data_IF_810105918697
#
_entry.id   IF_810105918697
#
_cell.length_a   1.000
_cell.length_b   1.000
_cell.length_c   1.000
_cell.angle_alpha   90.00
_cell.angle_beta   90.00
_cell.angle_gamma   90.00
#
_symmetry.space_group_name_H-M   'P 1'
#
loop_
_entity.id
_entity.type
_entity.pdbx_description
1 polymer ?
#
# COMPACT_ATOMS: atom_id res chain seq x y z
N UNK A 1 -20.01 -25.25 -28.47
CA UNK A 1 -18.66 -25.66 -28.07
C UNK A 1 -17.69 -24.80 -28.15
N UNK A 2 -17.84 -24.51 -26.41
CA UNK A 2 -17.19 -23.55 -25.76
C UNK A 2 -15.59 -23.98 -25.90
N UNK A 3 -14.51 -23.76 -25.97
CA UNK A 3 -13.83 -24.14 -25.33
C UNK A 3 -12.88 -23.45 -24.36
N UNK A 4 -12.81 -24.14 -22.83
CA UNK A 4 -12.53 -24.23 -21.67
C UNK A 4 -11.14 -23.63 -22.04
N UNK A 5 -10.68 -22.41 -22.17
CA UNK A 5 -9.33 -22.16 -22.09
C UNK A 5 -9.16 -22.59 -20.19
N UNK A 6 -8.23 -23.60 -19.85
CA UNK A 6 -7.87 -23.76 -18.35
C UNK A 6 -6.63 -22.42 -18.62
N UNK A 7 -6.11 -22.11 -17.67
CA UNK A 7 -5.00 -21.18 -17.04
C UNK A 7 -3.84 -22.02 -17.12
N UNK A 8 -3.10 -21.99 -18.33
CA UNK A 8 -1.80 -22.90 -18.55
C UNK A 8 -0.88 -22.63 -17.41
N UNK A 9 -0.68 -23.01 -16.20
CA UNK A 9 0.42 -22.75 -15.74
C UNK A 9 1.91 -23.17 -16.21
N UNK A 10 3.06 -22.11 -16.41
CA UNK A 10 4.20 -22.10 -16.90
C UNK A 10 5.11 -21.81 -15.88
N UNK A 11 5.68 -22.90 -15.73
CA UNK A 11 7.19 -22.63 -14.85
C UNK A 11 7.93 -21.72 -14.82
N UNK A 12 8.88 -20.47 -14.31
CA UNK A 12 9.42 -19.46 -14.25
C UNK A 12 10.82 -19.59 -15.03
N UNK A 13 11.37 -20.70 -14.65
CA UNK A 13 12.64 -21.59 -15.31
C UNK A 13 12.44 -21.00 -16.92
N UNK A 14 11.59 -21.78 -17.54
CA UNK A 14 11.01 -21.79 -19.17
C UNK A 14 10.58 -20.58 -19.59
N UNK A 15 10.18 -19.59 -18.81
CA UNK A 15 9.94 -18.53 -19.10
C UNK A 15 11.23 -17.64 -19.54
N UNK A 16 12.01 -17.87 -18.48
CA UNK A 16 13.33 -17.23 -18.56
C UNK A 16 14.06 -17.98 -19.61
N UNK A 17 14.25 -19.06 -20.12
CA UNK A 17 14.64 -19.72 -20.98
C UNK A 17 14.43 -19.49 -22.12
N UNK A 18 12.91 -19.22 -22.43
CA UNK A 18 12.21 -18.22 -23.87
C UNK A 18 12.85 -16.77 -23.88
N UNK A 19 13.15 -16.17 -22.99
CA UNK A 19 13.22 -14.76 -22.87
C UNK A 19 14.78 -15.17 -23.55
N UNK A 20 15.74 -15.67 -23.22
CA UNK A 20 17.28 -16.01 -23.55
C UNK A 20 17.24 -15.97 -25.15
N UNK A 21 15.93 -17.26 -25.22
CA UNK A 21 16.12 -17.92 -26.48
C UNK A 21 15.51 -16.30 -27.40
N UNK A 22 14.35 -15.59 -27.56
CA UNK A 22 14.03 -15.01 -28.13
C UNK A 22 15.01 -14.01 -28.07
N UNK A 23 15.32 -13.60 -27.32
CA UNK A 23 16.74 -12.03 -27.75
C UNK A 23 17.70 -13.08 -28.87
N UNK A 24 18.18 -14.29 -28.36
CA UNK A 24 19.43 -14.71 -29.24
C UNK A 24 18.69 -14.82 -30.57
N UNK A 25 17.78 -14.72 -30.97
CA UNK A 25 17.35 -14.84 -32.65
C UNK A 25 16.59 -13.32 -32.85
N UNK A 26 16.67 -12.41 -32.04
CA UNK A 26 16.17 -11.33 -32.55
C UNK A 26 15.08 -11.00 -32.33
N UNK A 27 14.37 -11.79 -31.92
CA UNK A 27 12.67 -11.48 -31.57
C UNK A 27 12.32 -10.33 -30.61
N UNK A 28 12.19 -9.48 -30.91
CA UNK A 28 12.30 -8.09 -29.52
C UNK A 28 10.97 -8.18 -28.90
N UNK A 29 10.23 -8.18 -30.16
CA UNK A 29 8.23 -7.60 -29.25
C UNK A 29 8.58 -8.56 -28.49
N UNK A 30 8.60 -10.00 -28.71
CA UNK A 30 8.48 -10.95 -27.85
C UNK A 30 9.45 -11.52 -26.67
N UNK A 31 10.57 -11.13 -26.48
CA UNK A 31 11.41 -10.60 -25.69
C UNK A 31 11.03 -9.63 -24.64
N UNK A 32 10.74 -8.29 -24.81
CA UNK A 32 10.10 -7.04 -24.23
C UNK A 32 8.86 -7.83 -23.23
N UNK A 33 7.64 -8.78 -24.30
CA UNK A 33 6.91 -9.32 -23.14
C UNK A 33 7.03 -9.83 -22.42
N UNK A 34 7.75 -11.08 -22.66
CA UNK A 34 8.21 -11.81 -21.72
C UNK A 34 9.11 -11.54 -20.49
N UNK A 35 9.94 -10.12 -20.62
CA UNK A 35 10.57 -9.62 -19.84
C UNK A 35 9.64 -8.95 -18.93
N UNK A 36 8.56 -8.23 -19.46
CA UNK A 36 7.67 -7.53 -18.59
C UNK A 36 6.80 -8.67 -18.04
N UNK A 37 7.03 -9.64 -18.51
CA UNK A 37 6.04 -11.31 -17.35
C UNK A 37 6.99 -11.15 -16.39
N UNK A 38 8.42 -11.10 -16.68
CA UNK A 38 9.20 -12.21 -15.75
C UNK A 38 9.65 -10.64 -14.23
N UNK A 39 9.66 -10.06 -14.61
CA UNK A 39 9.50 -9.14 -13.89
C UNK A 39 8.40 -8.29 -13.47
N UNK A 40 8.60 -8.68 -11.60
CA UNK A 40 7.70 -8.45 -11.03
C UNK A 40 7.39 -7.08 -11.31
N UNK A 41 6.11 -6.59 -11.29
CA UNK A 41 5.51 -5.09 -11.64
C UNK A 41 5.79 -4.44 -10.62
N UNK A 42 7.08 -3.77 -10.65
CA UNK A 42 7.94 -2.79 -9.48
C UNK A 42 8.15 -1.65 -10.88
N UNK A 43 7.07 -1.35 -11.64
CA UNK A 43 6.72 0.06 -11.74
C UNK A 43 5.73 0.15 -12.84
N UNK A 44 4.72 0.51 -12.79
CA UNK A 44 3.58 1.35 -13.02
C UNK A 44 4.20 2.99 -12.51
N UNK A 45 4.64 3.59 -13.29
CA UNK A 45 5.74 4.77 -12.63
C UNK A 45 4.71 5.35 -11.79
N UNK A 46 5.63 5.48 -10.59
CA UNK A 46 4.68 6.42 -9.54
C UNK A 46 4.54 8.38 -9.89
N UNK A 47 3.29 8.22 -11.01
CA UNK A 47 3.20 9.27 -11.13
C UNK A 47 3.00 9.69 -9.78
N UNK A 48 3.26 11.20 -8.75
CA UNK A 48 3.46 11.56 -7.44
C UNK A 48 1.72 11.71 -7.31
N UNK A 49 1.34 10.14 -6.25
CA UNK A 49 0.26 10.28 -5.67
C UNK A 49 -0.09 11.38 -5.34
N UNK A 50 -0.73 12.55 -5.56
CA UNK A 50 -0.88 13.48 -5.71
C UNK A 50 -2.02 14.12 -4.50
N UNK A 51 -2.42 13.14 -4.17
CA UNK A 51 -4.00 12.95 -3.24
C UNK A 51 -3.34 12.80 -1.74
N UNK A 52 -3.14 13.96 -0.90
CA UNK A 52 -2.89 13.73 0.30
C UNK A 52 -4.15 13.06 0.69
N UNK A 53 -4.12 12.82 1.78
CA UNK A 53 -5.39 12.74 3.29
C UNK A 53 -6.39 13.88 3.26
N UNK A 54 -6.99 13.91 3.67
CA UNK A 54 -8.23 15.18 3.94
C UNK A 54 -8.63 14.78 5.13
N UNK A 55 -8.90 15.85 5.52
CA UNK A 55 -9.92 15.60 7.22
C UNK A 55 -10.97 16.78 7.20
N UNK A 56 -12.00 16.44 7.20
CA UNK A 56 -12.94 17.36 7.31
C UNK A 56 -14.63 16.60 8.26
N UNK A 57 -15.07 17.83 8.50
CA UNK A 57 -16.87 17.33 9.26
C UNK A 57 -17.78 17.62 8.34
N UNK A 58 -18.25 16.49 8.35
CA UNK A 58 -19.77 16.18 7.28
C UNK A 58 -20.34 15.33 7.97
N UNK A 59 -21.55 16.54 8.44
CA UNK A 59 -22.35 16.52 9.34
C UNK A 59 -22.19 16.65 10.57
N UNK A 60 -22.22 15.66 11.22
CA UNK A 60 -22.01 15.32 12.85
C UNK A 60 -20.71 14.37 13.12
N UNK A 61 -20.33 14.18 12.00
CA UNK A 61 -18.91 13.01 11.84
C UNK A 61 -17.69 13.51 11.28
N UNK A 62 -16.37 13.56 12.18
CA UNK A 62 -15.60 13.99 11.43
C UNK A 62 -15.24 12.55 10.82
N UNK A 63 -14.91 12.64 9.31
CA UNK A 63 -14.43 11.97 8.14
C UNK A 63 -12.83 12.30 7.85
N UNK A 64 -12.49 11.03 7.99
CA UNK A 64 -10.92 11.34 6.88
C UNK A 64 -10.82 10.56 5.85
N UNK A 65 -10.24 10.78 4.96
CA UNK A 65 -10.84 10.46 3.51
C UNK A 65 -9.05 10.18 3.14
N UNK A 66 -8.73 9.02 3.22
CA UNK A 66 -7.42 8.68 2.54
C UNK A 66 -7.61 7.04 0.97
N UNK A 67 -7.08 7.51 -0.24
CA UNK A 67 -7.32 6.52 -1.06
C UNK A 67 -6.06 5.72 -0.88
N UNK A 68 -6.74 4.44 -1.26
CA UNK A 68 -6.28 3.16 -0.88
C UNK A 68 -4.49 2.96 -1.24
N UNK A 69 -4.41 4.12 -2.57
CA UNK A 69 -2.95 3.77 -3.19
C UNK A 69 -2.40 4.71 -2.47
N UNK A 70 -2.70 5.78 -2.12
CA UNK A 70 -1.94 6.91 -0.94
C UNK A 70 -1.63 6.09 0.28
N UNK A 71 -2.28 5.29 1.08
CA UNK A 71 -2.70 4.45 2.32
C UNK A 71 -1.23 3.40 2.19
N UNK A 72 -1.37 2.52 1.42
CA UNK A 72 -0.59 1.79 0.97
C UNK A 72 1.20 2.37 0.28
N UNK A 73 1.09 3.33 -0.19
CA UNK A 73 2.33 4.01 -0.35
C UNK A 73 3.03 4.50 0.90
N UNK A 74 1.73 4.79 1.55
CA UNK A 74 2.45 5.47 3.22
C UNK A 74 2.85 4.68 4.18
N UNK A 75 2.42 3.94 4.21
CA UNK A 75 2.60 2.92 5.59
C UNK A 75 4.55 2.16 4.67
N UNK A 76 4.56 2.03 3.49
CA UNK A 76 5.69 1.75 2.70
C UNK A 76 6.84 2.39 2.52
N UNK A 77 6.82 3.51 3.24
CA UNK A 77 7.64 4.49 2.75
C UNK A 77 8.22 5.16 4.49
N UNK A 78 7.73 4.60 5.90
CA UNK A 78 8.15 4.94 6.99
C UNK A 78 8.99 4.06 7.06
N UNK A 79 10.06 5.03 7.92
CA UNK A 79 11.36 4.82 8.44
C UNK A 79 11.16 2.90 9.04
N UNK A 80 10.35 2.81 9.68
CA UNK A 80 9.88 1.68 10.63
C UNK A 80 9.67 0.31 9.84
N UNK A 81 9.38 0.25 8.12
CA UNK A 81 8.61 -0.70 7.70
C UNK A 81 9.71 -1.33 7.62
N UNK A 82 8.98 -3.12 8.04
CA UNK A 82 9.82 -4.09 8.24
C UNK A 82 10.64 -4.42 6.65
N UNK A 83 11.79 -4.72 7.31
CA UNK A 83 12.79 -5.91 6.10
C UNK A 83 12.81 -6.92 6.00
N UNK A 84 12.98 -7.77 5.12
CA UNK A 84 13.33 -9.27 5.23
C UNK A 84 14.76 -8.79 5.59
N UNK A 85 15.31 -11.07 5.67
CA UNK A 85 16.77 -11.28 6.19
C UNK A 85 17.45 -11.24 5.16
N UNK A 86 17.38 -10.25 4.13
CA UNK A 86 18.75 -9.39 3.23
C UNK A 86 18.80 -8.25 3.69
N UNK A 87 17.62 -7.22 4.42
CA UNK A 87 17.63 -6.26 4.63
C UNK A 87 16.69 -5.27 3.54
N UNK A 88 16.24 -5.95 2.46
CA UNK A 88 15.60 -5.31 1.61
C UNK A 88 13.80 -4.80 1.96
N UNK A 89 13.07 -4.24 2.03
CA UNK A 89 11.75 -3.64 2.42
C UNK A 89 11.38 -4.73 1.93
N UNK A 90 10.15 -4.95 2.86
CA UNK A 90 9.34 -6.52 3.24
C UNK A 90 8.20 -5.80 1.45
N UNK A 91 7.72 -6.71 0.83
CA UNK A 91 6.77 -6.36 -0.24
C UNK A 91 5.41 -6.80 -0.24
N UNK A 92 4.89 -5.82 -0.50
CA UNK A 92 3.06 -6.26 -0.31
C UNK A 92 3.18 -6.80 -1.48
N UNK A 93 2.13 -8.17 -1.18
CA UNK A 93 2.05 -9.05 -2.32
C UNK A 93 0.57 -8.73 -2.26
N UNK A 94 -0.43 -9.10 -1.51
CA UNK A 94 -2.17 -8.58 -1.44
C UNK A 94 -2.24 -7.05 -0.80
N UNK A 95 -2.30 -5.98 -1.51
CA UNK A 95 -2.37 -4.50 -0.86
C UNK A 95 -3.96 -4.39 0.06
N UNK A 96 -4.90 -5.33 -0.99
CA UNK A 96 -6.32 -4.97 -0.45
C UNK A 96 -6.64 -5.55 0.87
N UNK A 97 -5.94 -6.87 1.30
CA UNK A 97 -5.98 -7.55 1.89
C UNK A 97 -5.08 -6.77 3.36
N UNK A 98 -3.89 -6.30 3.14
CA UNK A 98 -3.24 -5.50 3.89
C UNK A 98 -4.17 -4.18 4.24
N UNK A 99 -5.13 -3.51 3.87
CA UNK A 99 -5.30 -2.58 3.81
C UNK A 99 -6.86 -2.63 4.94
N UNK A 100 -7.52 -3.68 4.73
CA UNK A 100 -8.18 -4.56 5.84
C UNK A 100 -7.99 -5.15 6.97
N UNK A 101 -6.31 -5.34 6.85
CA UNK A 101 -5.52 -5.85 8.46
C UNK A 101 -5.27 -4.37 9.09
N UNK A 102 -5.05 -3.42 8.08
CA UNK A 102 -4.72 -2.04 8.63
C UNK A 102 -6.09 -1.73 9.69
N UNK A 103 -7.08 -1.45 8.72
CA UNK A 103 -8.28 -0.98 9.55
C UNK A 103 -8.26 -1.80 10.68
N UNK A 104 -8.35 -3.50 10.19
CA UNK A 104 -8.75 -4.07 11.40
C UNK A 104 -8.00 -3.47 12.96
N UNK A 105 -6.65 -3.51 12.69
CA UNK A 105 -5.67 -3.09 13.81
C UNK A 105 -6.05 -1.31 13.95
N UNK A 106 -6.63 -0.52 12.89
CA UNK A 106 -6.75 1.00 13.74
C UNK A 106 -8.04 0.77 14.95
N UNK A 107 -9.09 -0.41 14.73
CA UNK A 107 -10.52 -0.53 15.16
C UNK A 107 -9.96 -1.49 16.69
N UNK A 108 -9.17 -2.07 16.59
CA UNK A 108 -8.89 -3.10 17.39
C UNK A 108 -8.34 -1.99 18.60
N UNK A 109 -9.14 -2.57 19.76
CA UNK A 109 -9.59 -2.13 21.15
C UNK A 109 -8.51 -3.05 22.07
N UNK A 110 -7.84 -2.49 23.01
CA UNK A 110 -6.81 -3.02 24.28
C UNK A 110 -7.27 -3.20 25.22
N UNK A 111 -6.86 -4.29 26.61
CA UNK A 111 -7.42 -4.23 27.52
C UNK A 111 -8.14 -2.94 28.09
N UNK A 112 -8.21 -1.68 28.18
CA UNK A 112 -8.53 -0.55 28.37
C UNK A 112 -9.60 0.02 27.74
N UNK A 113 -9.86 -0.63 26.57
CA UNK A 113 -11.22 0.17 25.63
C UNK A 113 -10.92 0.99 24.73
N UNK A 114 -9.09 0.99 24.61
CA UNK A 114 -8.72 2.25 23.66
C UNK A 114 -7.96 1.21 22.13
N UNK A 115 -8.42 2.39 21.41
CA UNK A 115 -7.55 1.54 20.37
C UNK A 115 -6.24 2.84 19.48
N UNK A 116 -5.73 2.59 18.44
CA UNK A 116 -4.80 3.52 17.25
C UNK A 116 -5.23 4.93 17.24
N UNK A 117 -6.62 4.83 16.92
CA UNK A 117 -7.20 6.04 16.82
C UNK A 117 -7.64 7.06 17.99
N UNK A 118 -7.86 6.75 18.83
CA UNK A 118 -8.00 6.93 20.11
C UNK A 118 -6.56 8.53 20.62
N UNK A 119 -5.74 7.41 20.59
CA UNK A 119 -4.17 7.71 20.85
C UNK A 119 -3.98 8.85 19.69
N UNK A 120 -3.99 9.19 18.47
CA UNK A 120 -3.83 10.05 17.04
C UNK A 120 -4.63 10.87 17.70
N UNK A 121 -6.10 10.81 18.08
CA UNK A 121 -6.80 11.84 18.33
C UNK A 121 -6.59 12.75 19.74
N UNK A 122 -6.01 11.79 20.47
CA UNK A 122 -5.44 12.71 21.71
C UNK A 122 -4.13 13.73 21.49
N UNK A 123 -3.08 13.24 21.38
CA UNK A 123 -2.08 13.80 20.54
C UNK A 123 -2.59 15.13 19.51
N UNK A 124 -3.19 14.89 18.61
CA UNK A 124 -3.59 15.78 17.93
C UNK A 124 -4.30 16.82 18.89
N UNK A 125 -5.55 16.84 19.87
CA UNK A 125 -6.22 17.51 20.97
C UNK A 125 -4.98 18.38 21.53
N UNK A 126 -4.22 17.38 22.01
CA UNK A 126 -3.20 18.14 22.78
C UNK A 126 -2.05 19.25 21.97
N UNK A 127 -1.62 19.11 20.94
CA UNK A 127 -0.70 19.94 20.18
C UNK A 127 -2.15 20.94 19.65
N UNK A 128 -2.85 20.88 19.34
CA UNK A 128 -3.87 21.92 18.71
C UNK A 128 -4.22 22.82 20.51
N UNK A 129 -3.96 22.76 21.70
CA UNK A 129 -4.16 23.29 22.71
C UNK A 129 -2.81 23.84 23.35
N UNK A 130 -1.60 22.89 22.84
CA UNK A 130 -0.44 23.48 22.96
C UNK A 130 0.38 25.12 22.75
N UNK A 131 -0.54 25.17 20.67
CA UNK A 131 -0.57 25.70 19.99
C UNK A 131 -1.68 27.44 20.00
N UNK A 132 -1.72 26.34 20.82
CA UNK A 132 -2.66 28.17 21.72
C UNK A 132 -4.15 28.30 21.23
N UNK A 133 -4.43 26.65 20.98
CA UNK A 133 -6.38 27.27 20.75
C UNK A 133 -6.95 27.88 21.66
N UNK A 134 -7.61 28.85 20.27
CA UNK A 134 -8.62 29.71 21.20
C UNK A 134 -9.89 29.28 22.08
N UNK A 135 -10.15 27.90 21.11
CA UNK A 135 -11.39 27.08 21.60
C UNK A 135 -11.42 26.59 22.87
N UNK A 136 -10.17 26.62 23.97
CA UNK A 136 -10.37 25.99 25.15
C UNK A 136 -9.99 27.37 26.01
N UNK A 137 -10.66 27.48 27.30
CA UNK A 137 -9.97 28.39 28.63
C UNK A 137 -8.92 27.54 30.13
N UNK A 138 -8.06 27.99 29.68
CA UNK A 138 -6.31 27.80 30.67
C UNK A 138 -7.24 28.49 32.13
N UNK A 139 -8.31 28.51 32.76
CA UNK A 139 -7.63 29.17 34.14
C UNK A 139 -7.22 28.13 34.71
#
# INVERSE_FOLDING_TARGET
MINDLHPVSVPRELLEQALDAAAAVGMQDVADELDRILTPTTAKSAEPIDVLPTVAVEGDQLVIRITTECLLHAVTCAPEWPVDYRGDPISIQNGTLLIQEIIHELQREDEQGTNQMHRLLDQAALDAINNGSEAVSYD
#
